data_IF_095596136982
#
_entry.id   IF_095596136982
#
_cell.length_a   1.000
_cell.length_b   1.000
_cell.length_c   1.000
_cell.angle_alpha   90.00
_cell.angle_beta   90.00
_cell.angle_gamma   90.00
#
_symmetry.space_group_name_H-M   'P 1'
#
loop_
_entity.id
_entity.type
_entity.pdbx_description
1 polymer ?
#
# COMPACT_ATOMS: atom_id res chain seq x y z
N UNK A 1 -0.84 -19.58 -46.03
CA UNK A 1 -0.50 -19.62 -44.51
C UNK A 1 0.49 -18.83 -44.29
N UNK A 2 0.55 -17.40 -44.29
CA UNK A 2 1.61 -16.54 -43.29
C UNK A 2 1.59 -16.96 -42.48
N UNK A 3 3.20 -17.99 -41.55
CA UNK A 3 3.07 -17.97 -40.09
C UNK A 3 4.06 -17.15 -39.61
N UNK A 4 3.47 -16.21 -38.58
CA UNK A 4 4.20 -15.46 -37.67
C UNK A 4 4.63 -16.17 -36.72
N UNK A 5 5.92 -15.61 -36.75
CA UNK A 5 7.22 -15.87 -35.42
C UNK A 5 6.49 -14.95 -34.30
N UNK A 6 5.77 -15.29 -33.30
CA UNK A 6 5.84 -14.33 -32.08
C UNK A 6 6.52 -14.70 -30.95
N UNK A 7 6.68 -13.66 -30.52
CA UNK A 7 7.73 -13.65 -29.67
C UNK A 7 7.50 -13.03 -28.27
N UNK A 8 7.26 -12.74 -27.10
CA UNK A 8 6.50 -12.27 -26.06
C UNK A 8 7.78 -12.39 -24.65
N UNK A 9 7.72 -11.35 -24.39
CA UNK A 9 9.12 -11.21 -22.98
C UNK A 9 9.06 -10.17 -22.52
N UNK A 10 9.61 -10.29 -21.33
CA UNK A 10 9.73 -8.93 -20.57
C UNK A 10 10.89 -8.09 -20.52
N UNK A 11 10.43 -6.59 -20.66
CA UNK A 11 11.71 -5.95 -20.75
C UNK A 11 12.63 -5.63 -19.51
N UNK A 12 13.89 -5.50 -20.04
CA UNK A 12 14.86 -5.86 -19.17
C UNK A 12 16.15 -4.45 -19.96
N UNK A 13 16.27 -3.28 -19.31
CA UNK A 13 16.76 -2.28 -19.08
C UNK A 13 18.40 -2.58 -19.53
N UNK A 14 18.74 -3.42 -19.20
CA UNK A 14 20.04 -3.70 -19.36
C UNK A 14 20.37 -4.57 -20.67
N UNK A 15 19.66 -5.46 -21.10
CA UNK A 15 19.64 -6.51 -21.77
C UNK A 15 18.27 -6.65 -22.70
N UNK A 16 17.74 -5.64 -23.43
CA UNK A 16 16.79 -5.80 -24.26
C UNK A 16 17.30 -6.49 -25.33
N UNK A 17 16.65 -7.46 -26.00
CA UNK A 17 16.57 -8.55 -27.45
C UNK A 17 15.42 -8.27 -27.85
N UNK A 18 14.38 -7.89 -27.86
CA UNK A 18 13.10 -7.83 -28.32
C UNK A 18 13.13 -6.98 -29.80
N UNK A 19 13.96 -6.35 -29.80
CA UNK A 19 13.84 -5.83 -31.30
C UNK A 19 12.98 -4.51 -31.22
N UNK A 20 12.46 -3.83 -30.15
CA UNK A 20 11.69 -2.87 -29.98
C UNK A 20 12.23 -1.70 -29.64
N UNK A 21 12.82 -0.60 -30.47
CA UNK A 21 12.98 0.94 -30.07
C UNK A 21 11.77 1.32 -29.04
N UNK A 22 12.52 2.00 -27.77
CA UNK A 22 10.93 2.94 -27.15
C UNK A 22 11.69 3.93 -27.57
N UNK A 23 9.87 4.72 -27.70
CA UNK A 23 9.64 6.05 -27.70
C UNK A 23 10.09 7.00 -26.47
N UNK A 24 10.05 6.24 -24.85
CA UNK A 24 10.15 7.43 -23.93
C UNK A 24 10.71 6.13 -23.21
N UNK A 25 12.05 6.65 -22.63
CA UNK A 25 12.39 5.95 -21.67
C UNK A 25 11.75 5.39 -20.17
N UNK A 26 10.78 6.41 -19.92
CA UNK A 26 9.82 6.60 -18.95
C UNK A 26 8.77 5.30 -18.96
N UNK A 27 8.29 4.94 -20.49
CA UNK A 27 7.35 4.21 -20.39
C UNK A 27 7.19 2.93 -19.81
N UNK A 28 7.74 2.68 -19.26
CA UNK A 28 7.74 1.06 -18.51
C UNK A 28 7.79 1.27 -16.75
N UNK A 29 7.16 3.33 -16.71
CA UNK A 29 7.24 3.55 -15.23
C UNK A 29 5.84 3.26 -15.26
N UNK A 30 4.46 3.37 -16.48
CA UNK A 30 3.22 3.16 -15.99
C UNK A 30 3.10 2.29 -15.93
N UNK A 31 1.88 1.68 -15.04
CA UNK A 31 1.18 0.29 -14.72
C UNK A 31 0.92 -0.71 -15.69
N UNK A 32 1.35 -2.11 -16.13
CA UNK A 32 1.26 -2.91 -16.77
C UNK A 32 1.02 -2.82 -17.82
N UNK A 33 2.44 -1.78 -18.20
CA UNK A 33 2.93 -1.06 -19.51
C UNK A 33 3.63 -2.44 -20.39
N UNK A 34 2.89 -2.14 -21.65
CA UNK A 34 3.37 -3.63 -22.85
C UNK A 34 3.48 -2.54 -23.76
N UNK A 35 4.05 -3.16 -24.94
CA UNK A 35 4.28 -2.66 -26.41
C UNK A 35 3.95 -3.72 -27.40
N UNK A 36 2.98 -3.99 -28.23
CA UNK A 36 2.72 -4.77 -29.08
C UNK A 36 2.91 -4.63 -29.94
N UNK A 37 3.82 -5.10 -31.41
CA UNK A 37 4.66 -4.91 -32.28
C UNK A 37 4.21 -6.10 -33.27
N UNK A 38 3.23 -5.80 -34.50
CA UNK A 38 3.02 -6.39 -35.31
C UNK A 38 3.51 -6.08 -36.72
N UNK A 39 4.58 -7.31 -37.45
CA UNK A 39 5.33 -6.79 -38.57
C UNK A 39 4.88 -7.99 -39.90
N UNK A 40 5.21 -7.80 -40.74
CA UNK A 40 5.19 -8.52 -41.98
C UNK A 40 5.38 -10.28 -41.42
N UNK A 41 6.22 -10.24 -41.00
CA UNK A 41 6.48 -12.00 -40.78
C UNK A 41 6.18 -12.12 -39.04
N UNK A 42 6.61 -11.10 -38.18
CA UNK A 42 7.12 -11.18 -36.67
C UNK A 42 5.72 -10.78 -35.65
N UNK A 43 5.35 -11.21 -34.90
CA UNK A 43 4.65 -9.97 -33.91
C UNK A 43 5.55 -10.28 -32.39
N UNK A 44 5.73 -9.09 -32.21
CA UNK A 44 6.57 -8.79 -30.97
C UNK A 44 6.13 -8.38 -29.63
N UNK A 45 5.45 -9.14 -28.36
CA UNK A 45 5.08 -7.85 -27.25
C UNK A 45 6.12 -7.97 -25.94
N UNK A 46 6.35 -6.79 -25.55
CA UNK A 46 7.48 -6.79 -24.34
C UNK A 46 6.54 -6.17 -23.51
N UNK A 47 6.37 -7.00 -22.19
CA UNK A 47 5.90 -6.20 -21.48
C UNK A 47 7.01 -5.68 -20.23
N UNK A 48 6.25 -4.78 -19.17
CA UNK A 48 7.38 -4.57 -18.17
C UNK A 48 7.36 -6.25 -17.15
N UNK A 49 6.68 -7.12 -16.96
CA UNK A 49 6.44 -7.79 -16.07
C UNK A 49 5.92 -8.61 -16.78
N UNK A 50 5.36 -9.97 -16.04
CA UNK A 50 4.75 -11.35 -16.85
C UNK A 50 3.33 -11.05 -16.69
N UNK A 51 2.85 -9.93 -16.19
CA UNK A 51 1.42 -9.60 -16.56
C UNK A 51 0.72 -8.68 -17.34
N UNK A 52 1.78 -7.71 -18.18
CA UNK A 52 2.03 -6.77 -18.51
C UNK A 52 2.19 -7.70 -19.76
N UNK A 53 3.10 -8.86 -19.94
CA UNK A 53 2.81 -9.77 -21.30
C UNK A 53 1.59 -10.04 -21.56
N UNK A 54 1.27 -10.50 -20.37
CA UNK A 54 -0.27 -11.51 -20.62
C UNK A 54 -1.24 -10.34 -21.04
N UNK A 55 -1.20 -9.25 -20.81
CA UNK A 55 -2.74 -8.10 -21.60
C UNK A 55 -1.74 -7.76 -22.73
N UNK A 56 -0.47 -7.95 -23.20
CA UNK A 56 -0.34 -7.71 -24.50
C UNK A 56 -0.83 -8.92 -25.23
N UNK A 57 -0.79 -9.95 -25.21
CA UNK A 57 -1.58 -11.52 -25.28
C UNK A 57 -2.68 -11.19 -25.59
N UNK A 58 -3.62 -10.87 -24.52
CA UNK A 58 -4.81 -10.47 -24.45
C UNK A 58 -5.56 -9.34 -25.88
N UNK A 59 -4.36 -8.31 -25.97
CA UNK A 59 -4.88 -7.34 -27.10
C UNK A 59 -4.48 -8.20 -28.52
N UNK A 60 -3.72 -8.90 -28.47
CA UNK A 60 -3.10 -9.54 -29.74
C UNK A 60 -4.77 -10.98 -30.00
N UNK A 61 -4.70 -11.51 -29.12
CA UNK A 61 -5.88 -11.95 -29.33
C UNK A 61 -7.52 -11.15 -30.11
N UNK A 62 -7.75 -10.42 -28.79
CA UNK A 62 -8.97 -9.42 -29.75
C UNK A 62 -8.85 -9.07 -30.86
N UNK A 63 -7.35 -9.27 -31.36
CA UNK A 63 -7.07 -8.39 -32.93
C UNK A 63 -7.36 -9.61 -33.70
N UNK A 64 -6.81 -10.71 -33.44
CA UNK A 64 -6.80 -12.14 -33.58
C UNK A 64 -8.43 -12.21 -34.00
N UNK A 65 -9.04 -12.49 -32.69
CA UNK A 65 -10.90 -12.80 -33.04
C UNK A 65 -11.30 -11.95 -34.08
N UNK A 66 -10.89 -10.56 -34.64
CA UNK A 66 -11.85 -9.92 -35.54
C UNK A 66 -10.90 -10.04 -37.00
N UNK A 67 -10.27 -11.01 -37.39
CA UNK A 67 -9.36 -11.21 -38.28
C UNK A 67 -10.08 -12.29 -39.50
N UNK A 68 -11.11 -11.70 -40.83
CA UNK A 68 -11.71 -12.72 -41.07
C UNK A 68 -11.02 -13.41 -42.82
N UNK A 69 -9.43 -13.17 -43.17
CA UNK A 69 -8.96 -13.55 -43.86
C UNK A 69 -7.68 -14.24 -43.47
N UNK A 70 -6.73 -13.88 -42.44
CA UNK A 70 -5.84 -14.54 -42.02
C UNK A 70 -4.80 -13.90 -42.15
N UNK A 71 -5.11 -12.26 -42.50
CA UNK A 71 -3.90 -11.74 -42.77
C UNK A 71 -4.18 -10.32 -41.36
N UNK A 72 -3.10 -9.95 -41.32
CA UNK A 72 -3.33 -8.81 -39.77
C UNK A 72 -2.03 -7.39 -40.40
N UNK A 73 -2.74 -6.47 -40.37
CA UNK A 73 -1.79 -4.73 -40.58
C UNK A 73 -0.87 -4.65 -39.79
N UNK A 74 0.68 -4.61 -39.93
CA UNK A 74 1.49 -4.23 -39.59
C UNK A 74 0.79 -2.66 -38.55
N UNK A 75 1.35 -2.82 -37.21
CA UNK A 75 1.09 -2.00 -36.41
C UNK A 75 1.81 -1.89 -35.28
N UNK A 76 1.81 -1.05 -34.49
CA UNK A 76 2.41 -0.41 -33.27
C UNK A 76 1.63 -0.36 -32.00
N UNK A 77 1.52 -1.00 -30.61
CA UNK A 77 0.59 -0.51 -29.38
C UNK A 77 1.42 -0.29 -28.28
N UNK A 78 1.58 1.04 -27.82
CA UNK A 78 1.76 1.21 -26.86
C UNK A 78 1.12 1.42 -25.64
N UNK A 79 0.69 0.53 -24.72
CA UNK A 79 -0.40 0.49 -23.76
C UNK A 79 -0.14 0.19 -22.58
N UNK A 80 -1.08 0.61 -21.45
CA UNK A 80 -0.50 0.64 -20.25
C UNK A 80 -2.22 1.06 -19.24
N UNK A 81 -1.84 0.80 -17.72
CA UNK A 81 -3.49 1.07 -17.31
C UNK A 81 -2.90 2.20 -16.22
N UNK A 82 -4.06 3.27 -16.54
CA UNK A 82 -4.62 4.59 -15.47
C UNK A 82 -4.64 3.89 -14.23
N UNK A 83 -4.91 2.56 -13.83
CA UNK A 83 -5.08 2.77 -12.62
C UNK A 83 -4.59 0.98 -12.41
N UNK A 84 -3.94 1.30 -11.12
CA UNK A 84 -3.24 -0.10 -10.92
C UNK A 84 -3.91 -1.24 -10.27
N UNK A 85 -5.63 -0.88 -9.89
CA UNK A 85 -6.23 -2.17 -9.25
C UNK A 85 -7.35 -1.95 -10.49
N UNK A 86 -8.40 -2.94 -10.88
CA UNK A 86 -9.53 -3.42 -11.77
C UNK A 86 -10.31 -4.57 -11.43
N UNK A 87 -10.97 -4.64 -11.02
CA UNK A 87 -11.88 -5.67 -10.67
C UNK A 87 -13.14 -5.52 -10.15
N UNK A 88 -13.66 -6.59 -9.55
CA UNK A 88 -14.90 -6.70 -8.57
C UNK A 88 -14.51 -7.05 -7.26
N UNK A 89 -15.67 -6.62 -6.47
CA UNK A 89 -15.54 -6.98 -5.29
C UNK A 89 -17.03 -7.78 -5.01
N UNK A 90 -16.98 -8.80 -4.58
CA UNK A 90 -18.07 -9.60 -3.93
C UNK A 90 -18.19 -8.94 -2.17
N UNK A 91 -18.89 -7.99 -2.28
CA UNK A 91 -19.21 -7.35 -1.09
C UNK A 91 -20.86 -6.66 -1.00
N UNK A 92 -21.51 -7.55 -1.69
CA UNK A 92 -23.42 -6.98 -1.45
C UNK A 92 -23.64 -8.03 -0.12
N UNK A 93 -24.99 -7.58 0.63
CA UNK A 93 -25.61 -8.31 1.27
C UNK A 93 -26.63 -9.56 0.15
N UNK A 94 -26.42 -10.33 0.98
CA UNK A 94 -27.61 -11.51 -0.16
C UNK A 94 -26.67 -12.89 -0.25
N UNK A 95 -27.05 -13.97 -1.15
CA UNK A 95 -26.67 -15.05 -1.29
C UNK A 95 -25.83 -14.61 -2.13
N UNK A 96 -24.39 -15.43 -1.28
CA UNK A 96 -23.09 -15.23 -2.03
C UNK A 96 -23.34 -15.97 -3.62
N UNK A 97 -22.77 -15.98 -4.07
CA UNK A 97 -21.84 -16.24 -5.63
C UNK A 97 -21.28 -17.54 -5.67
N UNK A 98 -21.90 -18.60 -6.66
CA UNK A 98 -21.00 -19.76 -6.50
C UNK A 98 -19.63 -19.77 -6.91
N UNK A 99 -18.58 -20.74 -6.67
CA UNK A 99 -17.43 -20.71 -7.58
C UNK A 99 -17.43 -20.69 -8.81
N UNK A 100 -18.41 -21.47 -9.38
CA UNK A 100 -18.29 -21.58 -10.85
C UNK A 100 -18.75 -19.74 -11.60
N UNK A 101 -19.83 -19.23 -10.53
CA UNK A 101 -20.02 -17.83 -11.37
C UNK A 101 -19.01 -16.74 -11.01
N UNK A 102 -18.06 -16.87 -10.29
CA UNK A 102 -16.89 -16.25 -9.97
C UNK A 102 -15.84 -16.92 -10.69
N UNK A 103 -15.45 -17.84 -11.01
CA UNK A 103 -14.46 -18.53 -11.74
C UNK A 103 -14.96 -17.55 -13.37
N UNK A 104 -16.10 -17.70 -13.89
CA UNK A 104 -16.32 -16.96 -14.93
C UNK A 104 -16.64 -15.31 -14.85
N UNK A 105 -17.31 -15.05 -14.20
CA UNK A 105 -16.32 -13.44 -13.66
C UNK A 105 -14.80 -13.05 -13.69
N UNK A 106 -13.95 -14.13 -13.17
CA UNK A 106 -12.50 -14.09 -13.70
C UNK A 106 -12.06 -13.80 -14.93
N UNK A 107 -12.93 -14.81 -15.99
CA UNK A 107 -12.73 -15.16 -17.26
C UNK A 107 -13.07 -13.86 -17.96
N UNK A 108 -14.28 -13.52 -17.94
CA UNK A 108 -14.39 -12.34 -18.47
C UNK A 108 -13.87 -11.06 -18.08
N UNK A 109 -13.59 -10.64 -16.82
CA UNK A 109 -12.37 -9.64 -16.45
C UNK A 109 -11.18 -9.69 -17.10
N UNK A 110 -10.38 -11.07 -17.27
CA UNK A 110 -9.38 -11.53 -18.02
C UNK A 110 -8.99 -10.83 -19.53
N UNK A 111 -10.22 -10.97 -20.16
CA UNK A 111 -10.74 -10.47 -21.39
C UNK A 111 -10.69 -9.01 -21.57
N UNK A 112 -10.63 -8.45 -20.60
CA UNK A 112 -10.89 -7.09 -20.53
C UNK A 112 -9.61 -6.09 -20.14
N UNK A 113 -8.71 -7.21 -18.97
CA UNK A 113 -7.44 -6.74 -18.39
C UNK A 113 -7.75 -5.90 -16.87
N UNK A 114 -8.79 -6.63 -16.44
CA UNK A 114 -9.44 -6.66 -14.75
C UNK A 114 -7.86 -7.79 -14.14
N UNK A 115 -7.73 -6.76 -12.92
CA UNK A 115 -6.48 -8.01 -12.18
C UNK A 115 -6.81 -8.18 -10.68
N UNK A 116 -7.86 -7.86 -10.47
CA UNK A 116 -8.72 -8.48 -9.31
C UNK A 116 -9.74 -9.14 -8.49
N UNK A 117 -9.93 -9.85 -7.78
CA UNK A 117 -11.14 -10.30 -7.59
C UNK A 117 -11.60 -10.45 -6.12
N UNK A 118 -12.22 -9.65 -5.36
CA UNK A 118 -12.06 -9.20 -3.95
C UNK A 118 -13.66 -9.87 -3.10
N UNK A 119 -12.71 -11.23 -2.56
CA UNK A 119 -13.88 -11.77 -2.17
C UNK A 119 -14.62 -11.70 -0.66
N UNK A 120 -15.46 -10.64 -0.72
CA UNK A 120 -15.35 -10.65 1.21
C UNK A 120 -17.24 -10.31 1.10
N UNK A 121 -17.88 -11.81 0.56
CA UNK A 121 -19.51 -12.31 0.28
C UNK A 121 -20.06 -11.51 2.23
N UNK A 122 -21.00 -10.77 2.03
CA UNK A 122 -20.96 -10.65 3.53
C UNK A 122 -21.74 -11.89 4.54
N UNK A 123 -22.52 -12.68 3.90
CA UNK A 123 -23.65 -13.56 4.47
C UNK A 123 -22.43 -15.06 4.46
N UNK A 124 -21.05 -15.02 4.07
CA UNK A 124 -20.10 -15.92 4.36
C UNK A 124 -19.59 -15.80 6.21
N UNK A 125 -19.95 -16.60 6.99
CA UNK A 125 -19.67 -16.58 8.44
C UNK A 125 -18.34 -16.83 8.82
N UNK A 126 -17.04 -17.28 7.91
CA UNK A 126 -15.80 -17.54 8.00
C UNK A 126 -14.44 -16.43 7.44
N UNK A 127 -15.29 -14.91 7.11
CA UNK A 127 -14.98 -14.50 7.08
C UNK A 127 -15.22 -12.84 8.09
N UNK A 128 -16.53 -13.14 8.55
CA UNK A 128 -17.59 -12.27 9.54
C UNK A 128 -17.43 -13.10 11.03
N UNK A 129 -18.73 -14.00 10.98
CA UNK A 129 -18.88 -14.19 12.31
C UNK A 129 -18.06 -15.19 12.92
N UNK A 130 -17.32 -15.99 12.23
CA UNK A 130 -16.52 -17.15 12.66
C UNK A 130 -15.35 -16.75 12.36
N UNK A 131 -14.56 -15.77 12.32
CA UNK A 131 -13.41 -15.20 11.49
C UNK A 131 -12.22 -15.60 12.50
N UNK A 132 -12.45 -16.12 13.87
CA UNK A 132 -11.54 -17.05 14.54
C UNK A 132 -11.65 -18.28 14.25
N UNK A 133 -12.53 -19.05 13.25
CA UNK A 133 -12.37 -20.12 13.15
C UNK A 133 -12.00 -20.80 11.43
N UNK A 134 -11.50 -21.71 11.36
CA UNK A 134 -10.88 -22.24 10.20
C UNK A 134 -11.70 -22.41 9.40
N UNK A 135 -11.65 -22.30 8.21
CA UNK A 135 -12.82 -22.81 7.08
C UNK A 135 -13.11 -24.30 7.34
N UNK A 136 -14.08 -24.96 6.93
CA UNK A 136 -14.08 -26.55 6.82
C UNK A 136 -13.40 -26.94 4.95
N UNK A 137 -12.77 -28.22 5.37
CA UNK A 137 -12.19 -28.61 4.32
C UNK A 137 -12.18 -28.62 2.64
N UNK A 138 -13.81 -28.79 3.09
CA UNK A 138 -14.48 -28.91 1.21
C UNK A 138 -14.89 -27.51 1.13
N UNK A 139 -15.10 -26.66 1.83
CA UNK A 139 -14.82 -24.96 1.19
C UNK A 139 -13.68 -24.61 0.59
N UNK A 140 -12.54 -25.11 1.43
CA UNK A 140 -10.86 -24.47 1.01
C UNK A 140 -10.69 -25.80 -0.27
N UNK A 141 -10.77 -26.67 -0.14
CA UNK A 141 -11.00 -27.39 -1.41
C UNK A 141 -11.88 -26.42 -2.87
N UNK A 142 -12.89 -26.02 -2.56
CA UNK A 142 -13.92 -25.08 -3.68
C UNK A 142 -12.95 -23.96 -3.94
N UNK A 143 -12.66 -23.29 -3.10
CA UNK A 143 -11.76 -21.81 -2.89
C UNK A 143 -10.50 -22.11 -3.62
N UNK A 144 -9.60 -23.23 -3.39
CA UNK A 144 -8.37 -23.52 -4.20
C UNK A 144 -8.48 -23.35 -5.61
N UNK A 145 -9.73 -24.00 -6.57
CA UNK A 145 -10.27 -24.20 -7.62
C UNK A 145 -9.92 -22.59 -8.30
N UNK A 146 -10.74 -21.71 -7.70
CA UNK A 146 -11.11 -20.61 -7.81
C UNK A 146 -9.79 -19.46 -8.00
N UNK A 147 -8.89 -19.83 -6.65
CA UNK A 147 -7.62 -19.18 -6.77
C UNK A 147 -6.83 -19.68 -7.46
N UNK A 148 -6.69 -20.99 -8.22
CA UNK A 148 -5.96 -21.30 -9.43
C UNK A 148 -6.22 -20.78 -10.42
N UNK A 149 -7.75 -20.64 -11.05
CA UNK A 149 -8.38 -19.90 -12.29
C UNK A 149 -7.81 -18.35 -12.09
N UNK A 150 -7.63 -17.57 -10.44
CA UNK A 150 -7.30 -16.18 -10.57
C UNK A 150 -5.74 -16.38 -11.05
N UNK A 151 -4.90 -17.29 -10.94
CA UNK A 151 -3.60 -17.26 -11.44
C UNK A 151 -3.97 -17.52 -13.23
N UNK A 152 -4.30 -18.44 -13.45
CA UNK A 152 -4.62 -18.42 -14.99
C UNK A 152 -4.99 -17.06 -15.60
N UNK A 153 -6.12 -16.77 -15.21
CA UNK A 153 -6.85 -15.68 -15.59
C UNK A 153 -5.85 -14.28 -15.47
N UNK A 154 -5.04 -14.55 -14.64
CA UNK A 154 -4.47 -13.06 -14.10
C UNK A 154 -5.51 -11.75 -13.33
N UNK A 155 -6.26 -12.13 -12.98
CA UNK A 155 -7.91 -11.89 -12.01
C UNK A 155 -7.25 -12.50 -10.75
N UNK A 156 -6.18 -12.02 -10.04
CA UNK A 156 -5.75 -12.49 -8.48
C UNK A 156 -6.74 -12.55 -7.05
N UNK A 157 -7.20 -13.34 -6.99
CA UNK A 157 -8.38 -13.48 -5.82
C UNK A 157 -7.49 -13.30 -4.65
N UNK A 158 -8.42 -12.17 -4.12
CA UNK A 158 -7.81 -11.60 -2.85
C UNK A 158 -9.38 -11.42 -1.78
N UNK A 159 -8.54 -12.34 -0.42
CA UNK A 159 -9.37 -12.56 0.51
C UNK A 159 -9.44 -11.48 1.36
N UNK A 160 -10.83 -11.16 1.77
CA UNK A 160 -10.67 -10.43 2.73
C UNK A 160 -11.45 -10.63 3.69
N UNK A 161 -11.22 -10.20 5.35
CA UNK A 161 -11.66 -10.60 6.41
C UNK A 161 -12.15 -9.34 7.16
N UNK A 162 -13.06 -9.68 7.93
CA UNK A 162 -14.00 -8.56 8.78
C UNK A 162 -14.25 -8.79 10.22
N UNK A 163 -12.95 -8.85 10.60
CA UNK A 163 -12.99 -8.77 12.75
C UNK A 163 -13.32 -8.00 13.15
N UNK A 164 -14.33 -6.70 13.11
CA UNK A 164 -14.09 -5.22 14.00
C UNK A 164 -16.18 -6.02 13.79
N UNK A 165 -16.90 -6.28 13.04
CA UNK A 165 -18.26 -6.45 13.14
C UNK A 165 -19.00 -7.37 14.36
N UNK A 166 -19.06 -8.71 13.91
CA UNK A 166 -19.21 -9.95 14.71
C UNK A 166 -18.39 -10.17 15.49
N UNK A 167 -18.42 -9.88 17.18
CA UNK A 167 -17.67 -10.53 18.02
C UNK A 167 -16.34 -9.82 17.78
N UNK A 168 -16.15 -8.93 17.67
CA UNK A 168 -15.08 -8.16 17.40
C UNK A 168 -13.43 -8.59 17.94
N UNK A 169 -12.53 -8.24 16.91
CA UNK A 169 -11.07 -7.62 18.16
C UNK A 169 -11.23 -7.31 19.55
N UNK A 170 -10.60 -8.28 20.05
CA UNK A 170 -10.17 -8.08 21.83
C UNK A 170 -8.75 -7.43 22.00
N UNK A 171 -8.96 -5.99 21.72
CA UNK A 171 -7.94 -5.28 22.06
C UNK A 171 -6.83 -6.28 23.63
N UNK A 172 -7.73 -6.48 24.14
CA UNK A 172 -6.95 -6.83 25.91
C UNK A 172 -6.01 -8.06 25.45
N UNK A 173 -6.46 -9.12 24.30
CA UNK A 173 -5.61 -10.14 23.58
C UNK A 173 -5.05 -9.85 22.37
N UNK A 174 -5.30 -8.72 21.82
CA UNK A 174 -4.46 -8.25 20.35
C UNK A 174 -3.53 -9.27 19.81
N UNK A 175 -2.52 -9.77 20.21
CA UNK A 175 -1.36 -10.79 19.94
C UNK A 175 -2.73 -12.06 19.27
N UNK A 176 -3.05 -12.41 20.39
CA UNK A 176 -3.62 -13.67 20.02
C UNK A 176 -5.02 -13.79 19.21
N UNK A 177 -5.52 -12.32 19.33
CA UNK A 177 -6.57 -12.04 18.24
C UNK A 177 -6.22 -11.85 16.84
N UNK A 178 -4.63 -11.52 16.18
CA UNK A 178 -3.86 -11.13 15.20
C UNK A 178 -3.53 -12.68 14.89
N UNK A 179 -2.97 -13.23 15.55
CA UNK A 179 -2.80 -14.82 15.33
C UNK A 179 -3.58 -15.53 14.86
N UNK A 180 -4.88 -15.46 15.30
CA UNK A 180 -6.10 -16.27 14.14
C UNK A 180 -6.44 -15.66 12.94
N UNK A 181 -5.92 -13.98 12.86
CA UNK A 181 -6.07 -13.98 11.15
C UNK A 181 -4.87 -14.03 9.97
N UNK A 182 -3.57 -14.06 10.76
CA UNK A 182 -2.68 -14.57 9.83
C UNK A 182 -2.72 -15.96 9.92
N UNK A 183 -3.08 -17.07 10.85
CA UNK A 183 -3.20 -18.26 10.18
C UNK A 183 -4.33 -18.47 9.36
N UNK A 184 -5.08 -18.12 9.52
CA UNK A 184 -5.98 -18.12 8.31
C UNK A 184 -5.44 -17.52 7.15
N UNK A 185 -5.03 -16.16 7.18
CA UNK A 185 -3.94 -15.81 6.07
C UNK A 185 -2.73 -16.62 5.25
N UNK A 186 -2.06 -17.76 6.41
CA UNK A 186 -1.19 -18.52 6.01
C UNK A 186 -1.96 -19.60 5.59
N UNK A 187 -2.91 -19.79 5.39
CA UNK A 187 -3.75 -21.40 4.34
C UNK A 187 -4.22 -20.42 3.44
N UNK A 188 -4.71 -19.38 2.95
CA UNK A 188 -4.84 -18.57 1.91
C UNK A 188 -3.53 -18.25 1.17
N UNK A 189 -2.51 -18.04 1.84
CA UNK A 189 -0.79 -18.01 1.28
C UNK A 189 -0.71 -19.25 0.31
N UNK A 190 -0.70 -20.16 1.00
CA UNK A 190 -0.23 -21.38 1.05
C UNK A 190 -1.32 -22.45 -0.72
N UNK A 191 -2.16 -21.84 -0.53
CA UNK A 191 -3.60 -21.86 -1.87
C UNK A 191 -2.99 -20.98 -3.15
N UNK A 192 -2.26 -19.81 -2.80
CA UNK A 192 -1.78 -19.50 -3.76
C UNK A 192 -2.55 -18.13 -3.76
N UNK A 193 -2.68 -17.34 -2.99
CA UNK A 193 -3.04 -16.08 -2.59
C UNK A 193 -2.10 -14.98 -2.33
N UNK A 194 -2.27 -13.83 -2.94
CA UNK A 194 -0.70 -12.78 -3.03
C UNK A 194 -1.82 -11.54 -2.24
N UNK A 195 -2.68 -11.14 -2.19
CA UNK A 195 -3.32 -10.21 -1.81
C UNK A 195 -4.19 -10.13 -0.81
N UNK A 196 -4.75 -9.29 0.61
CA UNK A 196 -5.44 -9.48 1.33
C UNK A 196 -5.95 -8.49 1.73
N UNK A 197 -7.45 -8.14 2.26
CA UNK A 197 -8.15 -7.47 2.65
C UNK A 197 -8.83 -7.21 3.96
N UNK A 198 -8.10 -5.96 4.78
CA UNK A 198 -8.92 -5.97 6.09
C UNK A 198 -10.50 -5.11 6.07
N UNK A 199 -11.48 -5.35 6.45
CA UNK A 199 -12.34 -4.62 6.34
C UNK A 199 -12.96 -4.44 7.44
N UNK A 200 -13.16 -2.81 7.71
CA UNK A 200 -13.86 -2.11 8.85
C UNK A 200 -15.37 -1.65 9.14
N UNK A 201 -15.69 -2.00 7.60
CA UNK A 201 -17.39 -0.99 7.07
C UNK A 201 -18.35 -1.57 7.91
N UNK A 202 -19.32 -1.03 8.42
CA UNK A 202 -20.43 -1.65 8.93
C UNK A 202 -20.23 -1.56 10.19
N UNK A 203 -18.75 -1.78 10.49
CA UNK A 203 -18.45 -2.05 12.23
C UNK A 203 -18.04 -0.92 13.17
N UNK A 204 -18.22 -0.82 14.54
CA UNK A 204 -17.21 0.39 15.41
C UNK A 204 -16.30 -0.35 15.64
N UNK A 205 -14.95 0.09 15.33
CA UNK A 205 -14.19 0.41 16.41
C UNK A 205 -13.09 1.54 16.71
N UNK A 206 -12.24 1.77 17.75
CA UNK A 206 -11.49 2.37 17.92
C UNK A 206 -10.37 2.43 16.60
N UNK A 207 -10.29 4.00 16.25
CA UNK A 207 -9.16 3.79 15.28
C UNK A 207 -7.13 3.47 15.30
N UNK A 208 -7.33 3.77 16.49
CA UNK A 208 -5.83 3.20 17.31
C UNK A 208 -5.94 1.41 16.78
N UNK A 209 -7.18 0.54 16.81
CA UNK A 209 -7.18 -0.61 17.18
C UNK A 209 -7.36 -1.31 15.41
N UNK A 210 -7.81 -0.68 14.41
CA UNK A 210 -7.41 -0.63 13.39
C UNK A 210 -6.27 -0.67 12.47
N UNK A 211 -5.31 0.48 13.34
CA UNK A 211 -4.08 1.32 13.09
C UNK A 211 -3.17 -0.39 13.23
N UNK A 212 -3.49 -0.82 14.13
CA UNK A 212 -2.73 -1.57 15.02
C UNK A 212 -2.82 -3.08 14.35
N UNK A 213 -3.75 -3.59 13.69
CA UNK A 213 -4.44 -4.73 12.90
C UNK A 213 -3.54 -4.34 11.61
N UNK A 214 -4.10 -2.88 10.77
CA UNK A 214 -3.38 -3.01 9.77
C UNK A 214 -1.76 -3.42 9.63
N UNK A 215 -0.99 -2.42 10.89
CA UNK A 215 0.50 -2.39 10.54
C UNK A 215 1.00 -4.05 10.78
N UNK A 216 0.20 -4.63 11.86
CA UNK A 216 0.56 -6.42 12.59
C UNK A 216 0.00 -7.09 11.02
N UNK A 217 -0.55 -6.88 10.59
CA UNK A 217 -1.38 -7.75 8.74
C UNK A 217 0.00 -7.28 7.74
N UNK A 218 0.13 -6.03 7.31
CA UNK A 218 1.25 -5.64 6.66
C UNK A 218 2.75 -6.31 7.55
N UNK A 219 3.24 -6.21 8.55
CA UNK A 219 4.46 -6.82 8.95
C UNK A 219 4.20 -8.03 8.26
N UNK A 220 3.16 -8.74 8.31
CA UNK A 220 3.41 -10.47 8.09
C UNK A 220 2.95 -10.43 6.50
N UNK A 221 2.90 -9.81 5.81
CA UNK A 221 2.55 -9.49 4.53
C UNK A 221 4.14 -9.08 3.72
N UNK A 222 5.05 -8.74 4.38
CA UNK A 222 6.01 -7.60 4.56
C UNK A 222 7.18 -8.81 4.35
N UNK A 223 6.30 -10.01 5.38
CA UNK A 223 7.42 -11.45 5.50
C UNK A 223 7.57 -12.14 4.39
N UNK A 224 6.44 -12.53 3.42
CA UNK A 224 6.06 -12.82 2.64
C UNK A 224 6.77 -12.77 1.12
N UNK A 225 6.84 -13.64 0.42
CA UNK A 225 7.40 -13.51 -1.26
C UNK A 225 6.46 -13.33 -2.50
N UNK A 226 6.71 -12.58 -2.66
CA UNK A 226 5.28 -12.25 -3.88
C UNK A 226 4.02 -12.01 -3.69
N UNK A 227 3.89 -11.06 -2.38
CA UNK A 227 2.59 -10.34 -1.62
C UNK A 227 2.63 -9.14 -2.63
N UNK A 228 1.01 -8.75 -2.45
CA UNK A 228 0.85 -7.14 -2.63
C UNK A 228 0.31 -6.24 -1.70
N UNK A 229 0.62 -5.38 -1.57
CA UNK A 229 0.41 -4.35 -0.27
C UNK A 229 -1.46 -4.60 0.56
N UNK A 230 -1.47 -4.69 1.46
CA UNK A 230 -3.28 -4.96 2.08
C UNK A 230 -3.87 -3.82 1.46
N UNK A 231 -5.17 -4.42 1.09
CA UNK A 231 -6.50 -3.82 1.13
C UNK A 231 -6.89 -3.27 2.31
N UNK A 232 -7.04 -2.35 2.82
CA UNK A 232 -7.85 -1.59 3.64
C UNK A 232 -9.20 -1.19 3.40
N UNK A 233 -10.26 -1.81 3.83
CA UNK A 233 -11.73 -0.50 4.04
C UNK A 233 -11.85 0.21 5.14
N UNK A 234 -12.33 1.30 5.58
CA UNK A 234 -12.33 1.87 6.97
C UNK A 234 -13.73 1.73 7.67
N UNK A 235 -13.91 2.17 8.54
CA UNK A 235 -15.08 2.14 9.44
C UNK A 235 -16.05 3.24 8.62
N UNK A 236 -15.66 4.68 8.37
CA UNK A 236 -15.85 5.40 7.61
C UNK A 236 -15.57 5.70 6.16
N UNK A 237 -16.13 4.97 5.51
CA UNK A 237 -16.00 4.07 4.10
C UNK A 237 -17.29 4.87 3.23
N UNK A 238 -17.89 6.05 3.98
CA UNK A 238 -19.29 7.12 3.72
C UNK A 238 -19.10 8.01 4.31
N UNK A 239 -18.60 9.45 3.90
CA UNK A 239 -18.47 10.86 4.56
C UNK A 239 -16.82 10.24 4.69
N UNK A 240 -16.20 11.76 4.56
CA UNK A 240 -14.86 12.27 4.51
C UNK A 240 -14.47 11.72 5.95
N UNK A 241 -13.48 10.91 6.07
CA UNK A 241 -12.68 10.83 7.45
C UNK A 241 -11.56 11.39 7.62
N UNK A 242 -11.74 12.32 8.49
CA UNK A 242 -10.65 13.77 8.64
C UNK A 242 -9.15 12.92 8.26
N UNK A 243 -8.30 13.86 7.75
CA UNK A 243 -6.79 13.48 7.24
C UNK A 243 -6.44 12.98 8.48
N UNK A 244 -6.51 13.16 9.70
CA UNK A 244 -6.06 12.71 11.21
C UNK A 244 -6.75 11.32 11.41
N UNK A 245 -7.40 10.56 10.87
CA UNK A 245 -7.99 9.53 10.48
C UNK A 245 -7.35 8.52 9.41
N UNK A 246 -6.74 9.16 8.68
CA UNK A 246 -5.99 8.48 8.00
C UNK A 246 -3.96 8.60 8.28
N UNK A 247 -4.18 9.65 8.86
CA UNK A 247 -2.93 9.93 10.05
C UNK A 247 -1.91 8.62 10.35
N UNK A 248 -2.75 8.10 10.94
CA UNK A 248 -2.45 6.75 11.59
C UNK A 248 -1.88 5.65 10.61
N UNK A 249 -2.66 5.19 9.41
CA UNK A 249 -1.98 3.93 8.89
C UNK A 249 -0.30 4.20 8.29
N UNK A 250 0.48 3.30 8.34
CA UNK A 250 1.72 3.19 7.65
C UNK A 250 1.63 3.76 5.81
N UNK A 251 2.85 4.01 5.90
CA UNK A 251 3.04 4.43 4.48
C UNK A 251 3.34 3.25 3.36
N UNK A 252 2.29 3.18 2.16
CA UNK A 252 2.50 2.13 1.33
C UNK A 252 0.59 1.36 1.69
N UNK A 253 0.06 1.46 2.61
CA UNK A 253 -1.06 0.66 2.95
C UNK A 253 -1.94 1.61 1.89
N UNK A 254 -3.32 0.35 1.35
CA UNK A 254 -3.50 0.89 -0.20
C UNK A 254 -5.27 0.83 0.76
N UNK A 255 -5.84 2.46 0.81
CA UNK A 255 -7.22 2.88 1.91
C UNK A 255 -7.96 2.64 0.42
N UNK A 256 -9.02 2.32 -0.06
CA UNK A 256 -9.78 2.40 -1.55
C UNK A 256 -11.72 2.54 -0.37
N UNK A 257 -11.74 3.33 -0.94
CA UNK A 257 -13.13 3.83 -0.82
C UNK A 257 -14.00 4.21 -2.19
N UNK A 258 -15.05 3.17 -2.07
CA UNK A 258 -16.13 3.67 -3.05
C UNK A 258 -15.59 4.47 -4.33
N UNK A 259 -14.32 3.96 -5.05
CA UNK A 259 -13.95 4.17 -6.43
C UNK A 259 -14.01 6.15 -6.54
N UNK A 260 -13.57 6.24 -5.81
CA UNK A 260 -13.62 8.18 -5.81
C UNK A 260 -12.40 8.52 -4.79
N UNK A 261 -11.79 7.97 -3.80
CA UNK A 261 -10.52 8.00 -3.42
C UNK A 261 -9.24 6.90 -2.99
N UNK A 262 -8.63 6.87 -4.06
CA UNK A 262 -7.45 5.94 -3.40
C UNK A 262 -6.69 7.47 -2.23
N UNK A 263 -6.47 7.43 -1.44
CA UNK A 263 -5.33 7.60 -0.54
C UNK A 263 -3.90 6.65 -0.64
N UNK A 264 -3.26 7.06 -1.52
CA UNK A 264 -1.78 6.90 -0.88
C UNK A 264 -1.47 7.76 0.16
N UNK A 265 -1.52 6.61 1.44
CA UNK A 265 -0.73 7.24 2.63
C UNK A 265 0.70 7.81 1.80
N UNK A 266 0.61 8.52 0.97
CA UNK A 266 1.99 10.06 0.67
C UNK A 266 2.03 10.13 2.19
N UNK A 267 3.75 10.38 2.14
CA UNK A 267 3.92 10.39 3.65
C UNK A 267 4.27 11.67 4.02
N UNK A 268 3.22 12.73 3.93
CA UNK A 268 3.10 13.92 4.53
C UNK A 268 3.43 13.79 6.33
N UNK A 269 3.53 13.19 6.54
CA UNK A 269 3.32 12.61 8.48
C UNK A 269 4.58 12.35 8.84
N UNK A 270 5.83 12.61 8.47
CA UNK A 270 7.07 12.81 9.39
C UNK A 270 6.85 13.76 10.74
N UNK A 271 5.72 14.95 10.68
CA UNK A 271 6.24 15.94 11.11
C UNK A 271 4.78 16.47 11.70
N UNK A 272 4.02 16.71 13.10
CA UNK A 272 2.70 17.12 13.51
C UNK A 272 3.42 18.73 14.27
N UNK A 273 2.32 19.84 14.25
CA UNK A 273 3.10 20.66 14.95
C UNK A 273 1.83 21.91 15.16
N UNK A 274 1.91 22.42 16.09
CA UNK A 274 0.85 23.34 16.59
C UNK A 274 1.18 24.68 16.26
N UNK A 275 2.55 24.82 16.10
CA UNK A 275 3.52 25.85 16.07
C UNK A 275 2.38 27.00 14.50
N UNK A 276 2.48 28.28 14.66
CA UNK A 276 2.29 29.27 13.57
C UNK A 276 3.73 29.36 12.76
N UNK A 277 3.18 29.03 11.45
CA UNK A 277 4.33 28.49 10.27
C UNK A 277 4.64 29.69 9.74
N UNK A 278 5.97 30.14 9.23
CA UNK A 278 5.74 31.12 8.00
C UNK A 278 5.60 30.58 6.66
N UNK A 279 5.36 31.51 5.78
CA UNK A 279 5.06 31.01 4.18
C UNK A 279 6.76 30.91 4.15
N UNK A 280 7.12 29.58 3.34
CA UNK A 280 8.06 29.57 2.39
C UNK A 280 9.15 28.95 3.58
N UNK A 281 9.02 28.73 5.06
CA UNK A 281 9.45 27.81 6.12
C UNK A 281 8.68 27.04 6.69
N UNK A 282 7.56 25.93 5.93
CA UNK A 282 6.66 25.17 6.84
C UNK A 282 7.62 24.08 7.38
N UNK A 283 7.15 23.31 8.46
CA UNK A 283 7.73 22.18 8.50
C UNK A 283 8.25 21.09 8.28
N UNK A 284 7.59 20.73 6.60
CA UNK A 284 8.48 19.66 5.83
C UNK A 284 10.12 20.26 5.53
N UNK A 285 10.12 21.22 5.39
CA UNK A 285 11.68 21.62 5.80
C UNK A 285 13.03 21.20 6.07
N UNK A 286 12.31 20.73 7.50
CA UNK A 286 12.83 20.08 8.20
C UNK A 286 13.37 18.56 8.34
N UNK A 287 12.75 17.54 6.92
CA UNK A 287 13.31 16.76 6.83
C UNK A 287 13.48 16.51 5.36
N UNK A 288 13.47 17.31 4.16
CA UNK A 288 13.75 17.34 3.13
C UNK A 288 15.23 17.01 1.85
N UNK A 289 15.97 16.96 3.24
CA UNK A 289 17.45 16.67 2.85
C UNK A 289 17.96 17.82 2.86
N UNK A 290 17.91 18.68 2.92
CA UNK A 290 18.51 20.18 2.44
C UNK A 290 18.92 20.52 3.71
N UNK A 291 20.00 20.94 3.84
CA UNK A 291 20.94 22.07 4.94
C UNK A 291 20.46 23.42 4.67
N UNK A 292 20.35 23.66 3.51
CA UNK A 292 20.19 25.22 3.06
C UNK A 292 18.72 26.03 3.11
N UNK A 293 17.45 25.21 3.28
CA UNK A 293 15.88 25.43 3.71
C UNK A 293 16.17 25.48 5.39
N UNK A 294 15.08 25.35 5.88
CA UNK A 294 14.54 25.54 7.03
C UNK A 294 13.50 25.62 7.49
N UNK A 295 12.96 25.55 8.91
CA UNK A 295 11.34 25.93 9.36
C UNK A 295 11.60 27.04 10.03
N UNK A 296 10.70 27.98 9.95
CA UNK A 296 10.04 29.02 10.67
C UNK A 296 8.76 29.22 11.55
N UNK A 297 8.73 28.92 12.85
CA UNK A 297 7.68 29.57 13.44
C UNK A 297 7.75 30.80 13.75
N UNK A 298 6.66 31.69 14.17
CA UNK A 298 5.83 32.65 14.89
C UNK A 298 6.51 33.06 16.56
N UNK A 299 6.40 34.00 17.02
CA UNK A 299 7.55 34.58 18.35
C UNK A 299 5.96 33.56 19.40
N UNK A 300 5.04 32.68 19.25
CA UNK A 300 4.28 31.89 20.09
C UNK A 300 5.25 30.78 20.45
N UNK A 301 5.01 30.10 21.53
CA UNK A 301 5.36 29.10 22.17
C UNK A 301 4.33 27.94 21.37
N UNK A 302 5.43 26.68 20.90
CA UNK A 302 4.70 25.38 20.45
C UNK A 302 5.44 24.02 20.58
N UNK A 303 5.36 23.11 19.23
CA UNK A 303 5.75 22.21 19.46
C UNK A 303 5.75 21.62 18.21
N UNK A 304 6.86 21.26 17.97
CA UNK A 304 7.25 19.51 16.73
C UNK A 304 7.06 17.74 17.46
N UNK A 305 6.60 17.23 16.61
CA UNK A 305 6.24 15.96 17.02
C UNK A 305 6.64 15.63 15.65
N UNK A 306 7.59 14.88 15.41
CA UNK A 306 8.52 13.60 14.92
C UNK A 306 7.55 12.46 14.87
N UNK A 307 7.60 11.30 13.95
CA UNK A 307 6.93 10.30 14.05
C UNK A 307 8.04 9.19 13.68
N UNK A 308 8.20 8.44 14.96
CA UNK A 308 9.57 7.53 14.77
C UNK A 308 9.16 6.35 13.60
N UNK A 309 9.72 6.00 12.30
CA UNK A 309 9.15 4.90 11.05
C UNK A 309 10.96 4.05 11.18
N UNK A 310 10.58 3.03 11.87
CA UNK A 310 11.35 2.00 12.05
C UNK A 310 11.85 0.99 10.73
N UNK A 311 12.72 1.54 10.21
CA UNK A 311 13.24 0.57 9.15
C UNK A 311 14.07 -1.05 10.28
N UNK A 312 14.17 -2.09 10.26
CA UNK A 312 14.40 -3.47 11.03
C UNK A 312 16.19 -3.07 10.60
N UNK A 313 17.07 -2.63 11.55
CA UNK A 313 18.60 -2.60 10.96
C UNK A 313 19.86 -2.01 11.06
N UNK A 314 19.45 -0.69 11.98
CA UNK A 314 20.25 0.69 12.25
C UNK A 314 20.24 0.55 13.51
N UNK A 315 21.40 0.36 14.33
CA UNK A 315 21.95 0.66 15.62
C UNK A 315 23.35 1.60 15.77
N UNK A 316 23.78 2.58 16.22
CA UNK A 316 22.33 3.33 17.42
C UNK A 316 21.00 3.62 16.40
N UNK A 317 20.08 3.95 17.19
CA UNK A 317 18.63 4.60 17.04
C UNK A 317 18.56 5.69 17.32
N UNK A 318 19.42 6.90 16.79
CA UNK A 318 19.86 8.13 16.95
C UNK A 318 19.21 8.71 15.84
N UNK A 319 18.64 10.18 16.95
CA UNK A 319 18.10 11.32 16.16
C UNK A 319 18.39 12.23 16.09
N UNK A 320 19.11 13.17 15.18
CA UNK A 320 19.85 14.42 15.21
C UNK A 320 19.23 15.46 14.87
N UNK A 321 19.33 16.26 15.32
CA UNK A 321 18.89 18.01 15.25
C UNK A 321 19.69 18.64 14.73
N UNK A 322 19.77 19.65 13.80
CA UNK A 322 20.21 20.61 13.32
C UNK A 322 19.70 22.43 13.44
N UNK A 323 20.04 22.74 13.99
CA UNK A 323 19.88 24.11 13.98
C UNK A 323 21.09 25.51 13.87
N UNK A 324 20.64 26.29 13.58
CA UNK A 324 21.52 27.44 13.22
C UNK A 324 22.45 27.82 14.33
N UNK A 325 23.33 27.96 14.77
CA UNK A 325 24.52 27.99 15.34
C UNK A 325 24.59 28.91 16.10
N UNK A 326 24.01 30.33 15.58
CA UNK A 326 23.86 31.67 16.34
C UNK A 326 22.73 31.95 16.81
N UNK A 327 21.60 31.19 17.00
CA UNK A 327 20.72 30.89 17.51
C UNK A 327 20.08 29.95 18.16
N UNK A 328 20.95 29.51 19.02
CA UNK A 328 20.09 28.30 19.99
C UNK A 328 19.04 28.89 20.60
N UNK A 329 18.30 27.61 20.55
CA UNK A 329 16.84 27.29 21.02
C UNK A 329 16.87 26.99 22.25
N UNK A 330 17.85 26.07 23.03
CA UNK A 330 17.24 25.35 23.70
C UNK A 330 16.37 24.95 24.16
N UNK A 331 15.06 24.14 22.96
CA UNK A 331 14.33 23.57 23.34
C UNK A 331 13.97 22.02 23.82
N UNK A 332 13.04 21.88 24.26
CA UNK A 332 12.72 20.94 25.13
C UNK A 332 12.66 19.63 24.10
N UNK A 333 13.41 18.53 24.37
CA UNK A 333 13.27 16.77 23.03
C UNK A 333 12.97 16.33 24.72
N UNK A 334 11.40 15.44 24.09
CA UNK A 334 10.65 14.45 24.72
C UNK A 334 10.34 13.52 23.80
N UNK A 335 10.35 12.47 24.31
CA UNK A 335 10.05 10.97 23.91
C UNK A 335 8.60 10.43 24.34
N UNK A 336 8.04 9.86 23.71
CA UNK A 336 6.87 8.77 24.19
C UNK A 336 6.72 7.28 23.35
N UNK A 337 6.88 6.76 23.73
CA UNK A 337 7.31 4.63 23.51
C UNK A 337 6.18 4.16 23.44
N UNK A 338 5.91 3.26 22.84
CA UNK A 338 4.99 2.09 22.29
C UNK A 338 4.02 2.02 23.56
N UNK A 339 2.67 2.21 23.79
CA UNK A 339 1.80 1.57 25.00
C UNK A 339 1.98 2.47 26.11
N UNK A 340 2.41 3.94 26.00
CA UNK A 340 2.34 4.70 26.76
C UNK A 340 1.63 5.57 26.36
N UNK A 341 1.22 6.87 27.17
CA UNK A 341 0.80 8.57 26.86
C UNK A 341 1.59 9.49 27.16
N UNK A 342 2.78 9.11 28.00
CA UNK A 342 3.69 9.85 28.61
C UNK A 342 4.62 10.19 27.82
N UNK A 343 5.06 11.57 28.20
CA UNK A 343 6.60 11.71 27.51
C UNK A 343 7.85 11.64 28.30
N UNK A 344 9.01 11.28 27.96
CA UNK A 344 9.91 11.34 28.77
C UNK A 344 11.03 12.08 28.29
N UNK A 345 11.57 12.93 28.88
CA UNK A 345 12.50 14.31 28.50
C UNK A 345 14.05 13.36 28.21
N UNK A 346 14.91 13.93 27.18
CA UNK A 346 15.91 13.32 26.85
C UNK A 346 16.40 15.11 26.68
N UNK A 347 16.57 15.80 26.89
CA UNK A 347 16.99 16.85 27.26
C UNK A 347 16.86 18.34 26.18
N UNK A 348 17.44 19.12 26.12
CA UNK A 348 17.00 19.95 25.18
C UNK A 348 18.18 20.47 23.80
N UNK A 349 18.00 20.90 23.14
CA UNK A 349 18.59 21.65 21.79
C UNK A 349 19.44 22.79 22.09
N UNK A 350 20.90 22.31 22.56
CA UNK A 350 21.66 23.25 23.78
C UNK A 350 22.95 23.94 22.79
N UNK A 351 23.03 23.15 21.35
CA UNK A 351 24.22 23.50 20.08
C UNK A 351 23.27 23.05 18.96
N UNK A 352 24.50 23.59 17.71
CA UNK A 352 23.60 23.63 16.72
C UNK A 352 23.79 22.15 16.00
N UNK A 353 24.20 21.28 16.59
CA UNK A 353 23.57 19.66 15.96
C UNK A 353 23.42 19.14 17.45
N UNK A 354 22.27 18.45 17.59
CA UNK A 354 21.98 17.85 19.09
C UNK A 354 22.14 16.12 18.69
N UNK A 355 22.23 15.03 18.89
CA UNK A 355 22.16 13.98 18.77
C UNK A 355 21.55 13.40 20.24
N UNK A 356 20.42 12.61 19.69
CA UNK A 356 19.44 12.02 21.11
C UNK A 356 19.38 10.55 20.62
N UNK A 357 20.35 9.43 21.78
CA UNK A 357 19.93 7.85 21.38
C UNK A 357 18.17 7.84 21.88
N UNK A 358 17.71 7.21 21.10
CA UNK A 358 15.96 6.78 21.22
C UNK A 358 16.23 5.14 21.74
N UNK A 359 15.49 5.49 22.51
CA UNK A 359 15.14 3.83 23.22
C UNK A 359 14.11 3.00 21.69
N UNK A 360 14.39 2.17 21.84
CA UNK A 360 14.20 1.17 20.43
C UNK A 360 12.60 1.16 20.62
N UNK A 361 11.87 1.32 21.56
CA UNK A 361 10.18 1.57 21.69
C UNK A 361 9.82 2.99 21.27
N UNK A 362 10.59 3.90 20.97
CA UNK A 362 10.04 5.13 20.62
C UNK A 362 9.09 4.99 19.75
N UNK A 363 8.25 5.97 19.93
CA UNK A 363 7.30 6.37 18.67
C UNK A 363 7.11 7.63 17.76
N UNK A 364 7.52 8.22 18.91
CA UNK A 364 7.48 9.90 18.77
C UNK A 364 8.62 10.86 19.42
N UNK A 365 9.20 11.56 18.81
CA UNK A 365 10.24 12.34 18.94
C UNK A 365 9.11 13.91 19.16
N UNK A 366 9.30 14.99 20.17
CA UNK A 366 8.74 15.90 20.46
C UNK A 366 9.31 17.08 20.94
N UNK A 367 9.93 18.03 20.54
CA UNK A 367 10.28 19.08 20.78
C UNK A 367 9.34 20.77 20.83
N UNK A 368 9.62 20.79 21.90
CA UNK A 368 8.75 21.98 22.48
C UNK A 368 9.51 23.14 22.94
N UNK A 369 9.03 24.41 23.01
CA UNK A 369 9.62 25.71 23.29
C UNK A 369 8.77 26.62 23.60
N UNK A 370 9.24 27.58 24.35
CA UNK A 370 8.30 28.78 24.94
C UNK A 370 8.21 30.11 24.21
N UNK A 371 7.21 30.60 24.65
CA UNK A 371 6.86 32.07 23.43
C UNK A 371 8.09 33.01 24.12
N UNK A 372 8.94 33.57 22.73
CA UNK A 372 9.72 34.04 22.78
C UNK A 372 10.13 34.76 21.59
N UNK A 373 11.18 34.46 21.47
CA UNK A 373 11.44 34.17 19.57
C UNK A 373 11.47 33.35 18.68
N UNK A 374 11.57 33.43 17.17
CA UNK A 374 11.31 32.74 16.47
C UNK A 374 12.62 31.42 16.67
N UNK A 375 11.49 30.45 16.38
CA UNK A 375 12.02 29.14 16.41
C UNK A 375 12.52 28.53 15.47
N UNK A 376 13.67 27.89 14.79
CA UNK A 376 14.44 27.49 13.71
C UNK A 376 15.06 26.20 13.85
N UNK A 377 14.71 25.19 12.73
CA UNK A 377 15.35 23.82 12.73
C UNK A 377 15.80 23.98 11.06
N UNK A 378 16.87 23.76 10.82
CA UNK A 378 16.88 23.02 9.49
C UNK A 378 16.92 21.80 9.08
N UNK A 379 17.01 21.06 9.86
CA UNK A 379 17.00 19.40 9.13
C UNK A 379 16.84 18.50 10.36
N UNK A 380 16.03 17.48 10.33
CA UNK A 380 16.26 15.90 11.28
C UNK A 380 15.95 15.08 10.69
N UNK A 381 17.03 14.20 11.71
CA UNK A 381 17.60 12.81 11.03
C UNK A 381 16.65 12.07 11.96
N UNK A 382 16.55 10.66 11.75
CA UNK A 382 16.37 9.48 12.43
C UNK A 382 16.79 8.29 11.37
#
# INVERSE_FOLDING_TARGET
MLKYLVVASVYDPENDNSGITLTSEDFFNNYDAYILKIEANKITILGKDTDAVYYGITTLERILDQVKAGEVETMRINDYATAKWRGIIEGYYGIPYSNEDIMSLMEFGSDFKMNTFIYAPKDDPYHNSKWREPYPQETLDGLKEVIEKGVETKVGFVYAIHPFMNNGINKNNFEEEIQYIIDKFEIFYDMGVRQFALLADDAWSETPLQVMTVNALQDWLDTKEGTYPLVFCPQAYSGYPSQSYFNQFRDGTSIVINGGMSFSTVNERTIKTDAVQKEGYEAYNMVDGKLDTYFASGTEGGYIEYTINKEVGLNPFTFTVIQNSETISNAKVEVKVYGTDEYVELGTLDKSICDFTLDPQTQVVRISWDAGEEFFIHEMFY
#
